data_IF_439619576115
#
_entry.id   IF_439619576115
#
_cell.length_a   1.000
_cell.length_b   1.000
_cell.length_c   1.000
_cell.angle_alpha   90.00
_cell.angle_beta   90.00
_cell.angle_gamma   90.00
#
_symmetry.space_group_name_H-M   'P 1'
#
loop_
_entity.id
_entity.type
_entity.pdbx_description
1 polymer ?
#
# COMPACT_ATOMS: atom_id res chain seq x y z
N UNK A 1 -18.38 -48.19 -18.32
CA UNK A 1 -17.40 -46.97 -18.67
C UNK A 1 -15.61 -47.77 -18.66
N UNK A 2 -15.36 -48.02 -19.32
CA UNK A 2 -13.37 -48.51 -19.68
C UNK A 2 -12.67 -46.98 -19.38
N UNK A 3 -11.94 -47.27 -18.28
CA UNK A 3 -11.28 -46.52 -17.39
C UNK A 3 -9.75 -46.68 -18.67
N UNK A 4 -9.28 -45.37 -18.94
CA UNK A 4 -8.39 -44.67 -19.57
C UNK A 4 -7.22 -45.75 -19.73
N UNK A 5 -6.41 -46.60 -20.30
CA UNK A 5 -5.02 -46.95 -19.71
C UNK A 5 -3.98 -46.48 -18.93
N UNK A 6 -3.91 -44.95 -19.19
CA UNK A 6 -3.06 -44.18 -18.47
C UNK A 6 -3.71 -42.75 -18.28
N UNK A 7 -4.88 -43.03 -16.64
CA UNK A 7 -5.74 -42.01 -16.43
C UNK A 7 -5.15 -40.16 -16.08
N UNK A 8 -3.55 -40.29 -16.30
CA UNK A 8 -2.97 -39.11 -15.90
C UNK A 8 -1.80 -38.52 -16.74
N UNK A 9 -2.10 -39.28 -17.57
CA UNK A 9 -1.01 -38.75 -19.34
C UNK A 9 -1.83 -37.95 -20.33
N UNK A 10 -1.80 -37.07 -20.56
CA UNK A 10 -2.26 -35.67 -21.37
C UNK A 10 -1.13 -35.16 -22.56
N UNK A 11 -1.85 -35.43 -23.83
CA UNK A 11 -0.88 -34.50 -24.83
C UNK A 11 -1.95 -32.99 -25.36
N UNK A 12 -1.32 -32.52 -24.82
CA UNK A 12 -2.06 -30.87 -24.74
C UNK A 12 -1.01 -30.11 -26.20
N UNK A 13 -2.24 -29.49 -27.62
CA UNK A 13 -2.10 -28.90 -28.37
C UNK A 13 -2.37 -27.54 -28.70
N UNK A 14 -1.35 -26.88 -28.48
CA UNK A 14 -1.86 -25.28 -28.67
C UNK A 14 -1.99 -24.58 -29.89
N UNK A 15 -2.93 -23.44 -30.24
CA UNK A 15 -2.92 -23.54 -31.55
C UNK A 15 -2.43 -21.90 -31.91
N UNK A 16 -1.65 -22.33 -33.04
CA UNK A 16 -0.69 -21.31 -33.57
C UNK A 16 -1.23 -20.21 -33.83
N UNK A 17 -2.59 -20.01 -34.31
CA UNK A 17 -3.40 -18.53 -34.39
C UNK A 17 -4.08 -17.86 -33.57
N UNK A 18 -3.82 -18.36 -32.34
CA UNK A 18 -4.45 -17.32 -30.95
C UNK A 18 -3.50 -17.45 -29.91
N UNK A 19 -3.17 -16.12 -29.62
CA UNK A 19 -2.27 -15.56 -29.21
C UNK A 19 -2.04 -15.68 -27.84
N UNK A 20 -2.56 -15.65 -27.24
CA UNK A 20 -3.06 -16.51 -25.82
C UNK A 20 -2.25 -17.96 -25.93
N UNK A 21 -2.33 -18.90 -26.91
CA UNK A 21 -1.61 -19.73 -26.71
C UNK A 21 -0.72 -20.05 -26.93
N UNK A 22 -0.34 -19.66 -28.27
CA UNK A 22 1.02 -19.34 -28.73
C UNK A 22 2.14 -18.53 -27.01
N UNK A 23 1.81 -17.85 -26.62
CA UNK A 23 1.94 -17.18 -24.99
C UNK A 23 2.40 -18.47 -24.37
N UNK A 24 1.46 -19.30 -24.00
CA UNK A 24 1.26 -20.08 -23.15
C UNK A 24 1.90 -21.07 -23.47
N UNK A 25 2.69 -21.55 -24.51
CA UNK A 25 3.57 -22.42 -25.29
C UNK A 25 4.79 -22.06 -24.70
N UNK A 26 5.04 -20.75 -25.06
CA UNK A 26 6.35 -20.16 -24.93
C UNK A 26 6.50 -20.31 -23.35
N UNK A 27 5.85 -19.73 -22.62
CA UNK A 27 5.98 -20.05 -21.02
C UNK A 27 6.49 -21.09 -20.60
N UNK A 28 5.79 -22.17 -20.91
CA UNK A 28 5.78 -23.84 -21.11
C UNK A 28 7.22 -24.30 -21.60
N UNK A 29 7.29 -23.77 -22.49
CA UNK A 29 8.79 -23.82 -23.21
C UNK A 29 10.06 -23.55 -22.82
N UNK A 30 9.92 -22.53 -21.52
CA UNK A 30 11.44 -21.90 -20.92
C UNK A 30 11.65 -22.66 -19.46
N UNK A 31 10.51 -23.58 -19.36
CA UNK A 31 10.52 -24.60 -17.77
C UNK A 31 11.16 -25.89 -18.84
N UNK A 32 11.73 -26.21 -17.26
CA UNK A 32 12.77 -27.57 -17.26
C UNK A 32 12.01 -29.06 -17.61
N UNK A 33 12.72 -29.85 -17.84
CA UNK A 33 11.60 -31.30 -17.89
C UNK A 33 11.33 -31.51 -16.80
N UNK A 34 9.95 -31.75 -16.59
CA UNK A 34 9.02 -32.43 -15.13
C UNK A 34 8.62 -31.12 -14.65
N UNK A 35 8.50 -29.77 -14.87
CA UNK A 35 8.26 -28.65 -14.01
C UNK A 35 7.46 -28.16 -14.72
N UNK A 36 7.14 -28.51 -16.37
CA UNK A 36 5.56 -27.77 -17.34
C UNK A 36 5.04 -28.76 -16.28
N UNK A 37 4.39 -30.03 -15.84
CA UNK A 37 3.02 -30.20 -15.24
C UNK A 37 2.61 -30.20 -14.09
N UNK A 38 4.01 -29.53 -13.35
CA UNK A 38 3.87 -28.95 -11.67
C UNK A 38 3.14 -27.15 -12.04
N UNK A 39 3.68 -26.69 -13.12
CA UNK A 39 3.17 -25.63 -13.23
C UNK A 39 1.91 -25.49 -13.50
N UNK A 40 1.47 -26.38 -14.77
CA UNK A 40 0.25 -26.15 -15.30
C UNK A 40 -0.42 -27.21 -13.96
N UNK A 41 -0.61 -27.61 -13.34
CA UNK A 41 -1.22 -28.14 -11.94
C UNK A 41 -1.62 -26.98 -11.37
N UNK A 42 -0.57 -26.53 -10.64
CA UNK A 42 -0.48 -25.18 -10.08
C UNK A 42 -1.51 -24.30 -10.18
N UNK A 43 -1.55 -23.52 -11.53
CA UNK A 43 -2.02 -22.65 -12.63
C UNK A 43 -3.58 -23.58 -12.70
N UNK A 44 -3.99 -24.63 -13.03
CA UNK A 44 -5.42 -24.84 -12.78
C UNK A 44 -6.16 -25.01 -11.36
N UNK A 45 -5.57 -25.09 -10.05
CA UNK A 45 -5.28 -25.35 -9.59
C UNK A 45 -6.01 -23.84 -8.58
N UNK A 46 -5.06 -22.79 -8.97
CA UNK A 46 -5.15 -21.33 -8.49
C UNK A 46 -6.58 -20.78 -9.31
N UNK A 47 -6.81 -21.43 -10.32
CA UNK A 47 -7.77 -20.59 -11.18
C UNK A 47 -9.48 -20.98 -10.56
N UNK A 48 -8.55 -22.52 -10.34
CA UNK A 48 -10.56 -23.40 -9.83
C UNK A 48 -10.60 -22.21 -7.83
N UNK A 49 -9.59 -21.46 -7.67
CA UNK A 49 -9.60 -21.15 -6.64
C UNK A 49 -9.38 -22.38 -5.10
N UNK A 50 -8.84 -23.31 -5.93
CA UNK A 50 -7.98 -24.43 -4.82
C UNK A 50 -6.87 -23.70 -4.14
N UNK A 51 -6.27 -24.11 -3.03
CA UNK A 51 -4.85 -23.03 -3.09
C UNK A 51 -4.56 -24.18 -3.20
N UNK A 52 -3.09 -24.39 -4.50
CA UNK A 52 -2.31 -24.66 -4.95
C UNK A 52 -1.11 -24.01 -3.78
N UNK A 53 -0.81 -24.36 -2.76
CA UNK A 53 -0.08 -24.17 -1.44
C UNK A 53 1.17 -23.64 -2.00
N UNK A 54 0.99 -22.30 -2.67
CA UNK A 54 2.02 -21.16 -2.77
C UNK A 54 2.07 -20.50 -1.43
N UNK A 55 3.08 -20.97 -0.66
CA UNK A 55 3.08 -20.13 0.67
C UNK A 55 2.48 -18.88 1.05
N UNK A 56 0.92 -19.04 1.48
CA UNK A 56 0.63 -17.91 1.87
C UNK A 56 1.36 -16.91 2.70
N UNK A 57 2.10 -15.82 2.26
CA UNK A 57 2.91 -14.53 2.87
C UNK A 57 1.50 -14.03 3.76
N UNK A 58 1.27 -14.96 4.97
CA UNK A 58 0.22 -14.47 6.07
C UNK A 58 0.62 -12.73 6.32
N UNK A 59 -0.75 -12.03 6.37
CA UNK A 59 -0.63 -10.42 6.58
C UNK A 59 -0.17 -10.53 8.32
N UNK A 60 -0.19 -11.04 8.90
CA UNK A 60 0.39 -11.27 10.31
C UNK A 60 1.91 -11.00 9.81
N UNK A 61 2.34 -11.56 9.29
CA UNK A 61 4.00 -12.14 8.70
C UNK A 61 4.53 -10.27 8.30
N UNK A 62 3.79 -9.95 7.58
CA UNK A 62 4.03 -9.10 6.78
C UNK A 62 3.30 -8.02 7.81
N UNK A 63 2.90 -7.66 8.39
CA UNK A 63 2.92 -6.86 10.19
C UNK A 63 3.77 -6.79 10.85
N UNK A 64 4.54 -7.82 10.95
CA UNK A 64 5.21 -8.46 12.26
C UNK A 64 6.88 -7.50 11.24
N UNK A 65 6.89 -7.93 10.42
CA UNK A 65 8.29 -7.40 9.30
C UNK A 65 7.95 -5.64 9.40
N UNK A 66 6.70 -5.51 9.06
CA UNK A 66 6.17 -3.79 8.89
C UNK A 66 6.78 -3.47 10.73
N UNK A 67 6.20 -4.06 11.44
CA UNK A 67 6.37 -3.22 12.97
C UNK A 67 8.16 -3.67 13.45
N UNK A 68 8.90 -4.58 12.96
CA UNK A 68 10.07 -4.16 13.26
C UNK A 68 11.24 -3.51 12.81
N UNK A 69 10.92 -2.86 11.05
CA UNK A 69 11.01 -1.59 9.93
C UNK A 69 11.15 -0.30 10.74
N UNK A 70 9.34 -0.21 11.61
CA UNK A 70 9.59 1.08 12.12
C UNK A 70 10.28 0.77 13.63
N UNK A 71 10.48 -0.09 14.34
CA UNK A 71 11.19 -0.11 15.38
C UNK A 71 12.95 0.01 14.95
N UNK A 72 13.31 0.06 13.94
CA UNK A 72 14.40 0.11 13.83
C UNK A 72 15.02 1.40 13.29
N UNK A 73 13.84 1.94 12.17
CA UNK A 73 13.85 3.21 11.45
C UNK A 73 13.74 4.14 12.48
N UNK A 74 12.88 4.32 13.59
CA UNK A 74 12.36 5.44 14.52
C UNK A 74 12.80 5.31 16.01
N UNK A 75 14.01 5.48 16.22
CA UNK A 75 14.18 5.39 17.74
C UNK A 75 12.97 5.91 18.56
N UNK A 76 12.42 5.32 19.16
CA UNK A 76 11.16 5.60 20.47
C UNK A 76 11.40 6.91 20.64
N UNK A 77 10.59 7.61 20.44
CA UNK A 77 10.48 9.39 21.04
C UNK A 77 10.24 9.06 22.63
N UNK A 78 11.20 8.85 23.60
CA UNK A 78 10.65 9.13 25.21
C UNK A 78 9.63 9.49 25.31
N UNK A 79 8.89 8.96 25.39
CA UNK A 79 7.58 9.93 26.27
C UNK A 79 8.34 10.30 27.99
N UNK A 80 8.77 11.15 28.14
CA UNK A 80 9.27 10.92 29.56
C UNK A 80 7.92 11.71 30.08
N UNK A 81 7.98 10.76 31.45
CA UNK A 81 6.43 11.41 32.16
C UNK A 81 6.38 12.29 33.17
N UNK A 82 6.30 13.15 32.41
CA UNK A 82 6.63 14.93 33.49
C UNK A 82 5.29 15.22 34.44
N UNK A 83 5.40 15.08 35.40
CA UNK A 83 4.26 15.33 36.65
C UNK A 83 4.06 16.40 36.29
N UNK A 84 3.02 17.15 36.67
CA UNK A 84 2.51 18.11 37.00
C UNK A 84 1.03 19.09 36.67
N UNK A 85 0.44 19.08 37.36
CA UNK A 85 -0.79 20.06 38.16
C UNK A 85 -0.61 21.23 37.16
N UNK A 86 -2.05 21.67 36.82
CA UNK A 86 -2.60 22.92 36.59
C UNK A 86 -2.27 23.86 35.92
N UNK A 87 -2.93 24.59 35.16
CA UNK A 87 -3.47 26.06 34.24
C UNK A 87 -2.79 25.77 32.87
N UNK A 88 -4.24 26.08 32.84
CA UNK A 88 -4.95 26.89 31.18
C UNK A 88 -3.26 27.26 29.85
N UNK A 89 -3.55 27.11 29.32
CA UNK A 89 -2.81 26.85 28.30
C UNK A 89 -3.26 28.26 27.20
N UNK A 90 -2.90 29.56 27.74
CA UNK A 90 -2.71 30.63 26.84
C UNK A 90 -1.27 31.21 26.03
N UNK A 91 -1.72 30.73 24.85
CA UNK A 91 -0.72 30.96 23.58
C UNK A 91 -0.37 32.50 23.49
N UNK A 92 0.55 32.76 24.13
CA UNK A 92 1.03 33.99 24.10
C UNK A 92 1.72 34.44 22.88
N UNK A 93 1.02 35.39 21.44
CA UNK A 93 1.39 35.39 20.29
C UNK A 93 2.25 36.82 20.48
N UNK A 94 3.10 37.32 21.49
CA UNK A 94 3.25 38.75 21.20
C UNK A 94 4.58 38.88 20.92
N UNK A 95 5.89 37.56 20.24
CA UNK A 95 6.80 37.97 19.63
C UNK A 95 7.17 37.54 17.63
N UNK A 96 5.72 37.84 17.07
CA UNK A 96 6.11 37.67 16.32
C UNK A 96 5.47 38.60 14.86
N UNK A 97 5.15 39.39 15.53
CA UNK A 97 4.93 40.67 14.29
C UNK A 97 5.98 42.19 14.38
N UNK A 98 6.98 42.18 13.63
CA UNK A 98 7.51 43.60 13.74
C UNK A 98 6.33 44.31 13.04
N UNK A 99 5.72 45.13 13.44
CA UNK A 99 4.58 45.81 13.71
C UNK A 99 4.81 46.78 12.62
N UNK A 100 4.78 46.71 11.19
CA UNK A 100 5.30 48.09 10.33
C UNK A 100 3.97 48.50 10.82
N UNK A 101 4.04 50.37 10.88
CA UNK A 101 3.43 50.97 11.59
C UNK A 101 2.53 51.39 10.07
N UNK A 102 3.17 51.50 9.05
CA UNK A 102 2.00 51.68 8.45
C UNK A 102 0.55 50.87 7.45
N UNK A 103 1.46 49.43 7.54
CA UNK A 103 0.63 48.24 7.07
C UNK A 103 -0.44 48.26 8.25
N UNK A 104 -0.01 48.74 9.38
CA UNK A 104 -0.99 48.70 10.79
C UNK A 104 -1.92 49.71 10.72
N UNK A 105 -1.40 50.92 10.14
CA UNK A 105 -2.27 52.20 9.72
C UNK A 105 -3.35 51.80 8.41
N UNK A 106 -3.28 51.39 7.64
CA UNK A 106 -3.78 50.94 5.84
C UNK A 106 -5.08 50.05 6.65
N UNK A 107 -4.27 48.76 7.10
CA UNK A 107 -5.77 47.79 7.63
C UNK A 107 -6.48 48.57 8.52
N UNK A 108 -6.43 49.66 9.68
CA UNK A 108 -7.04 50.46 10.55
C UNK A 108 -8.34 51.35 9.32
N UNK A 109 -7.75 52.12 8.70
CA UNK A 109 -8.32 52.70 7.62
C UNK A 109 -8.88 52.12 6.57
N UNK A 110 -8.62 51.03 5.89
CA UNK A 110 -9.38 50.33 5.12
C UNK A 110 -11.19 49.38 5.99
N UNK A 111 -10.60 49.37 7.06
CA UNK A 111 -11.98 48.84 7.89
C UNK A 111 -12.93 49.78 8.29
N UNK A 112 -12.19 51.22 8.56
CA UNK A 112 -13.11 52.14 8.55
C UNK A 112 -13.65 52.67 8.06
N UNK A 113 -13.33 53.07 6.09
CA UNK A 113 -13.30 52.78 5.45
C UNK A 113 -15.62 51.70 5.24
N UNK A 114 -15.15 50.49 4.93
CA UNK A 114 -15.76 49.88 5.34
C UNK A 114 -17.35 50.12 6.50
N UNK A 115 -16.57 50.23 6.80
CA UNK A 115 -18.23 50.32 8.32
C UNK A 115 -18.31 51.61 7.75
N UNK A 116 -18.27 52.48 7.20
CA UNK A 116 -18.67 54.23 7.04
C UNK A 116 -19.42 53.96 5.78
N UNK A 117 -19.50 52.82 4.68
CA UNK A 117 -20.04 52.65 3.75
C UNK A 117 -21.18 51.42 3.76
N UNK A 118 -21.14 50.90 5.06
CA UNK A 118 -22.62 49.97 5.28
C UNK A 118 -23.48 51.15 6.24
N UNK A 119 -23.54 51.81 6.67
CA UNK A 119 -24.37 52.60 7.27
C UNK A 119 -25.04 54.38 5.98
#
# INVERSE_FOLDING_TARGET
MTAKKKPYSFTIGFNEKKPDHVRAAQILNELGKGEKSDYIARCILAYEGEKAESGEVSFAAIREIVRQILQEDYPKIQQEPEHADSAEQVIDLSEHTTQDAELTQSVIRSMAAFRKSNT
#
